data_IF_138404774273
#
_entry.id   IF_138404774273
#
_cell.length_a   1.000
_cell.length_b   1.000
_cell.length_c   1.000
_cell.angle_alpha   90.00
_cell.angle_beta   90.00
_cell.angle_gamma   90.00
#
_symmetry.space_group_name_H-M   'P 1'
#
loop_
_entity.id
_entity.type
_entity.pdbx_description
1 polymer ?
#
# COMPACT_ATOMS: atom_id res chain seq x y z
N UNK A 1 -2.35 1.13 7.65
CA UNK A 1 -3.36 -0.19 7.78
C UNK A 1 -4.70 0.34 7.66
N UNK A 2 -5.24 -0.71 6.78
CA UNK A 2 -6.88 -0.42 6.45
C UNK A 2 -7.80 0.00 7.68
N UNK A 3 -9.04 0.68 6.73
CA UNK A 3 -9.98 0.16 7.59
C UNK A 3 -10.68 -1.28 7.49
N UNK A 4 -11.31 -1.88 8.43
CA UNK A 4 -11.15 -3.14 8.80
C UNK A 4 -12.81 -3.52 9.06
N UNK A 5 -13.78 -4.41 8.27
CA UNK A 5 -14.82 -4.60 8.01
C UNK A 5 -14.99 -6.04 8.44
N UNK A 6 -16.01 -7.01 9.24
CA UNK A 6 -16.51 -7.63 8.98
C UNK A 6 -17.31 -8.56 8.06
N UNK A 7 -17.44 -9.50 7.51
CA UNK A 7 -18.14 -10.18 6.47
C UNK A 7 -18.34 -11.58 7.25
N UNK A 8 -19.50 -12.03 6.80
CA UNK A 8 -20.26 -13.11 7.25
C UNK A 8 -20.23 -14.09 5.89
N UNK A 9 -20.03 -15.69 5.89
CA UNK A 9 -20.40 -16.67 4.77
C UNK A 9 -20.65 -17.98 5.36
N UNK A 10 -22.02 -18.73 5.95
CA UNK A 10 -22.16 -20.00 6.27
C UNK A 10 -21.40 -20.20 7.89
N UNK A 11 -21.59 -18.92 8.71
CA UNK A 11 -20.75 -18.88 9.98
C UNK A 11 -19.00 -18.48 10.08
N UNK A 12 -18.51 -18.62 9.28
CA UNK A 12 -17.19 -17.97 8.76
C UNK A 12 -17.12 -16.76 8.38
N UNK A 13 -17.11 -16.18 9.52
CA UNK A 13 -16.49 -14.48 9.54
C UNK A 13 -15.45 -14.59 9.05
N UNK A 14 -15.01 -13.11 7.86
CA UNK A 14 -13.91 -13.27 7.60
C UNK A 14 -13.65 -11.33 7.57
N UNK A 15 -12.55 -11.15 7.72
CA UNK A 15 -11.88 -9.25 7.27
C UNK A 15 -12.18 -8.93 5.65
N UNK A 16 -13.44 -7.56 5.72
CA UNK A 16 -13.09 -7.09 4.44
C UNK A 16 -12.19 -5.77 4.77
N UNK A 17 -11.37 -5.23 4.10
CA UNK A 17 -10.81 -3.93 3.93
C UNK A 17 -11.07 -3.01 3.26
N UNK A 18 -11.17 -1.73 3.85
CA UNK A 18 -11.03 -0.27 2.84
C UNK A 18 -9.85 0.71 2.76
N UNK A 19 -10.53 1.44 1.81
CA UNK A 19 -9.21 2.66 1.69
C UNK A 19 -7.95 2.02 1.29
N UNK A 20 -7.07 3.17 1.41
CA UNK A 20 -5.94 2.57 0.71
C UNK A 20 -4.82 1.29 1.72
N UNK A 21 -4.41 0.17 0.94
CA UNK A 21 -3.88 -0.98 1.55
C UNK A 21 -2.58 -0.67 1.64
N UNK A 22 -1.75 0.02 3.06
CA UNK A 22 -0.35 0.42 3.30
C UNK A 22 0.12 -1.23 3.60
N UNK A 23 -0.58 -1.93 3.72
CA UNK A 23 0.24 -3.42 4.10
C UNK A 23 0.95 -3.73 2.61
N UNK A 24 -0.25 -3.87 1.26
CA UNK A 24 0.27 -3.88 0.09
C UNK A 24 1.39 -2.96 -0.57
N UNK A 25 1.31 -1.53 -0.17
CA UNK A 25 2.13 -0.65 -0.67
C UNK A 25 3.52 -0.97 -0.05
N UNK A 26 3.64 -1.47 1.15
CA UNK A 26 5.03 -1.62 1.89
C UNK A 26 5.43 -3.51 1.58
N UNK A 27 4.25 -4.02 1.64
CA UNK A 27 4.59 -5.74 1.00
C UNK A 27 4.50 -6.50 0.00
N UNK A 28 3.67 -5.79 -0.98
CA UNK A 28 3.38 -6.23 -2.08
C UNK A 28 2.98 -7.82 -1.97
N UNK A 29 3.55 -8.48 -3.34
CA UNK A 29 2.71 -9.82 -3.24
C UNK A 29 2.86 -10.95 -1.80
N UNK A 30 3.42 -10.57 -0.65
CA UNK A 30 3.74 -10.92 0.65
C UNK A 30 1.80 -10.92 0.89
N UNK A 31 1.63 -9.75 0.72
CA UNK A 31 -0.19 -9.83 1.06
C UNK A 31 -1.28 -10.62 0.17
N UNK A 32 -1.48 -10.39 -0.73
CA UNK A 32 -2.52 -11.83 -1.36
C UNK A 32 -2.07 -12.79 -0.92
N UNK A 33 -0.28 -13.48 -1.15
CA UNK A 33 0.30 -14.68 -0.45
C UNK A 33 -1.05 -15.07 0.73
N UNK A 34 -0.76 -13.78 2.10
CA UNK A 34 -0.82 -14.45 2.60
C UNK A 34 -2.59 -14.47 3.12
N UNK A 35 -3.45 -13.96 2.51
CA UNK A 35 -5.28 -13.87 2.41
C UNK A 35 -5.04 -14.88 2.11
N UNK A 36 -4.51 -16.23 1.38
CA UNK A 36 -5.04 -17.55 1.04
C UNK A 36 -5.96 -17.17 -0.09
N UNK A 37 -6.50 -16.00 -0.87
CA UNK A 37 -7.12 -16.15 -1.91
C UNK A 37 -6.11 -15.45 -3.16
N UNK A 38 -6.19 -16.52 -3.91
CA UNK A 38 -5.05 -16.69 -5.01
C UNK A 38 -5.66 -15.62 -6.24
N UNK A 39 -6.24 -14.69 -6.40
CA UNK A 39 -7.15 -14.05 -7.39
C UNK A 39 -6.54 -12.74 -7.20
N UNK A 40 -5.41 -13.05 -8.14
CA UNK A 40 -4.27 -11.30 -7.69
C UNK A 40 -3.50 -12.30 -7.30
N UNK A 41 -2.82 -12.94 -6.93
CA UNK A 41 -1.47 -13.01 -6.25
C UNK A 41 -0.15 -13.39 -7.69
N UNK A 42 -0.66 -14.03 -8.87
CA UNK A 42 0.08 -14.01 -9.56
C UNK A 42 0.57 -12.88 -10.32
N UNK A 43 -0.50 -11.90 -10.29
CA UNK A 43 -0.05 -10.40 -11.09
C UNK A 43 0.86 -9.61 -10.07
N UNK A 44 1.15 -9.90 -8.41
CA UNK A 44 1.82 -9.45 -7.42
C UNK A 44 3.12 -9.89 -7.32
N UNK A 45 3.08 -11.35 -8.00
CA UNK A 45 4.37 -12.01 -7.48
C UNK A 45 5.09 -11.72 -8.96
N UNK A 46 4.57 -11.27 -10.29
CA UNK A 46 5.38 -11.00 -11.39
C UNK A 46 5.74 -9.35 -11.23
N UNK A 47 4.89 -8.45 -10.43
CA UNK A 47 5.85 -7.29 -10.16
C UNK A 47 6.89 -7.32 -9.26
N UNK A 48 6.76 -8.76 -7.95
CA UNK A 48 8.18 -8.79 -7.28
C UNK A 48 9.43 -9.17 -8.31
N UNK A 49 8.89 -10.39 -8.98
CA UNK A 49 10.27 -10.55 -10.25
C UNK A 49 10.94 -9.23 -10.76
N UNK A 50 10.34 -8.42 -11.39
CA UNK A 50 10.45 -7.23 -12.10
C UNK A 50 11.43 -6.36 -11.15
N UNK A 51 11.16 -5.80 -10.00
CA UNK A 51 11.75 -5.39 -8.69
C UNK A 51 12.91 -5.98 -8.80
N UNK A 52 13.37 -7.46 -8.25
CA UNK A 52 14.27 -7.95 -8.08
C UNK A 52 15.39 -8.10 -9.26
N UNK A 53 14.94 -8.19 -10.63
CA UNK A 53 15.65 -7.66 -11.73
C UNK A 53 15.91 -5.93 -11.55
N UNK A 54 15.36 -5.51 -11.19
CA UNK A 54 15.86 -4.00 -11.48
C UNK A 54 16.77 -3.40 -10.05
N UNK A 55 16.56 -3.84 -8.93
CA UNK A 55 17.33 -4.25 -7.92
C UNK A 55 18.75 -5.15 -8.41
N UNK A 56 18.98 -5.82 -9.24
CA UNK A 56 19.92 -6.77 -9.57
C UNK A 56 20.99 -5.45 -10.85
N UNK A 57 20.00 -5.15 -11.66
CA UNK A 57 20.76 -3.76 -12.33
C UNK A 57 21.52 -3.03 -11.82
N UNK A 58 20.87 -2.52 -11.02
CA UNK A 58 21.42 -1.57 -9.81
C UNK A 58 22.44 -1.96 -9.23
N UNK A 59 22.61 -3.11 -8.70
CA UNK A 59 23.84 -3.64 -8.07
C UNK A 59 25.18 -3.93 -8.69
N UNK A 60 24.73 -4.39 -9.67
CA UNK A 60 25.65 -4.95 -11.00
C UNK A 60 26.23 -3.57 -11.66
N UNK A 61 25.50 -2.09 -11.67
CA UNK A 61 25.67 -1.07 -12.08
C UNK A 61 26.79 -0.67 -11.16
N UNK A 62 26.51 -0.50 -9.72
CA UNK A 62 27.14 0.04 -8.72
C UNK A 62 28.48 -0.99 -8.06
N UNK A 63 28.74 -2.01 -8.63
CA UNK A 63 30.01 -3.12 -8.37
C UNK A 63 30.83 -2.14 -9.44
N UNK A 64 30.12 -2.11 -10.90
CA UNK A 64 31.09 -1.95 -11.93
C UNK A 64 31.83 -0.74 -11.81
N UNK A 65 30.95 0.35 -11.08
CA UNK A 65 31.85 1.77 -11.09
C UNK A 65 32.72 1.88 -10.00
N UNK A 66 32.32 1.25 -8.82
CA UNK A 66 33.18 0.84 -7.88
C UNK A 66 34.44 0.12 -8.67
N UNK A 67 34.61 -0.65 -8.82
CA UNK A 67 35.86 -1.63 -9.56
C UNK A 67 36.69 -0.22 -10.38
N UNK A 68 35.94 0.08 -11.16
CA UNK A 68 36.40 1.39 -12.16
C UNK A 68 37.49 2.11 -11.64
N UNK A 69 36.51 2.75 -10.45
CA UNK A 69 37.01 3.73 -9.72
C UNK A 69 38.09 3.44 -8.57
N UNK A 70 38.14 2.22 -8.44
CA UNK A 70 39.39 1.57 -6.89
C UNK A 70 40.76 1.26 -8.08
N UNK A 71 40.64 0.90 -9.73
CA UNK A 71 41.26 0.20 -10.47
C UNK A 71 42.27 1.60 -11.54
N UNK A 72 41.08 2.30 -12.13
CA UNK A 72 41.50 3.74 -12.90
C UNK A 72 41.33 5.08 -12.04
N UNK A 73 40.47 5.02 -10.79
CA UNK A 73 40.56 6.13 -10.22
C UNK A 73 39.79 7.13 -11.03
N UNK A 74 38.71 6.62 -12.15
CA UNK A 74 37.85 7.46 -12.95
C UNK A 74 36.85 5.89 -13.59
N UNK A 75 35.74 7.07 -13.90
CA UNK A 75 34.55 6.06 -14.50
C UNK A 75 33.73 6.98 -15.28
N UNK A 76 33.90 6.45 -16.84
CA UNK A 76 33.10 6.82 -17.74
C UNK A 76 31.58 6.94 -17.82
N UNK A 77 30.83 8.13 -17.52
CA UNK A 77 29.07 7.86 -17.45
C UNK A 77 28.14 7.39 -18.65
N UNK A 78 27.35 6.85 -18.52
CA UNK A 78 27.10 6.16 -20.01
C UNK A 78 25.49 6.68 -19.61
N UNK A 79 24.80 6.97 -21.00
CA UNK A 79 23.12 7.14 -20.75
C UNK A 79 21.90 5.44 -20.41
N UNK A 80 23.10 4.74 -20.80
CA UNK A 80 22.19 3.65 -20.19
C UNK A 80 22.20 3.33 -19.01
N UNK A 81 22.68 4.04 -17.90
CA UNK A 81 23.20 4.07 -16.36
C UNK A 81 21.29 4.64 -16.10
N UNK A 82 20.85 5.72 -16.61
CA UNK A 82 19.76 5.83 -16.44
C UNK A 82 18.65 5.15 -16.42
N UNK A 83 18.84 3.97 -17.12
CA UNK A 83 17.56 2.92 -17.14
C UNK A 83 17.27 2.22 -15.65
N UNK A 84 18.05 1.52 -15.30
CA UNK A 84 17.81 0.91 -14.00
C UNK A 84 17.28 1.84 -12.83
N UNK A 85 17.47 3.40 -13.00
CA UNK A 85 16.91 4.23 -11.99
C UNK A 85 15.66 4.86 -12.89
N UNK A 86 15.25 5.11 -13.75
CA UNK A 86 14.39 5.46 -14.19
C UNK A 86 13.06 4.12 -13.75
N UNK A 87 13.44 3.00 -14.13
CA UNK A 87 12.58 1.81 -13.78
C UNK A 87 12.50 1.86 -12.60
N UNK A 88 13.39 1.93 -11.62
CA UNK A 88 13.38 1.84 -10.33
C UNK A 88 12.16 3.51 -9.44
N UNK A 89 12.64 4.35 -10.54
CA UNK A 89 11.52 5.56 -9.98
C UNK A 89 10.13 4.92 -10.12
N UNK A 90 9.75 4.50 -11.60
CA UNK A 90 8.42 4.24 -11.65
C UNK A 90 7.62 3.06 -11.51
N UNK A 91 8.76 2.22 -10.62
CA UNK A 91 7.77 1.24 -10.02
C UNK A 91 6.77 1.97 -8.45
N UNK A 92 7.26 3.00 -7.94
CA UNK A 92 6.70 3.33 -6.30
C UNK A 92 5.27 3.86 -7.09
N UNK A 93 5.24 4.88 -7.92
CA UNK A 93 3.74 5.37 -8.21
C UNK A 93 2.95 4.46 -8.73
N UNK A 94 3.14 2.98 -9.24
CA UNK A 94 3.08 1.59 -9.92
C UNK A 94 1.98 0.77 -8.43
N UNK A 95 3.33 0.96 -7.44
CA UNK A 95 2.59 0.56 -6.21
C UNK A 95 1.83 0.93 -5.21
N UNK A 96 1.45 2.43 -5.40
CA UNK A 96 0.58 3.56 -4.57
C UNK A 96 -0.69 3.29 -5.40
N UNK A 97 -0.50 3.50 -6.74
CA UNK A 97 -1.54 2.67 -7.05
C UNK A 97 -2.55 1.40 -7.22
N UNK A 98 -1.58 0.40 -7.10
CA UNK A 98 -1.75 -1.41 -6.89
C UNK A 98 -2.27 -0.77 -4.94
N UNK A 99 -1.87 -0.39 -4.64
CA UNK A 99 -2.21 -0.07 -3.08
C UNK A 99 -3.96 0.41 -2.86
N UNK A 100 -3.83 1.67 -3.41
CA UNK A 100 -5.51 1.97 -3.33
C UNK A 100 -6.25 1.26 -3.93
N UNK A 101 -6.55 0.54 -5.22
CA UNK A 101 -7.29 -0.57 -5.37
C UNK A 101 -7.62 -1.59 -4.99
N UNK A 102 -6.08 -2.39 -4.17
CA UNK A 102 -6.25 -3.63 -3.84
C UNK A 102 -7.28 -3.66 -3.05
N UNK A 103 -7.46 -2.93 -1.77
CA UNK A 103 -8.32 -3.31 -0.82
C UNK A 103 -9.84 -3.42 -1.07
N UNK A 104 -10.16 -2.49 -2.29
CA UNK A 104 -11.79 -2.53 -2.75
C UNK A 104 -11.67 -3.91 -4.02
N UNK A 105 -10.97 -4.04 -4.61
CA UNK A 105 -10.77 -5.71 -5.08
C UNK A 105 -11.20 -6.61 -4.30
N UNK A 106 -10.27 -6.76 -3.25
CA UNK A 106 -10.42 -7.65 -2.23
C UNK A 106 -12.29 -7.83 -1.69
N UNK A 107 -12.76 -6.42 -1.44
CA UNK A 107 -13.78 -6.87 -0.62
C UNK A 107 -14.80 -6.64 -1.36
N UNK A 108 -14.62 -6.36 -2.99
CA UNK A 108 -15.79 -7.09 -3.54
C UNK A 108 -15.76 -7.98 -3.96
N UNK A 109 -14.93 -8.88 -4.09
CA UNK A 109 -14.71 -10.32 -4.56
C UNK A 109 -15.31 -11.13 -3.21
N UNK A 110 -15.42 -10.56 -2.55
CA UNK A 110 -15.57 -11.56 -0.79
C UNK A 110 -17.32 -10.96 -0.81
N UNK A 111 -17.26 -9.80 -1.26
CA UNK A 111 -19.39 -9.54 -1.67
C UNK A 111 -19.60 -10.44 -3.07
N UNK A 112 -19.00 -10.75 -3.99
CA UNK A 112 -19.24 -11.25 -5.22
C UNK A 112 -19.40 -12.47 -4.87
N UNK A 113 -18.70 -13.01 -4.07
CA UNK A 113 -18.23 -14.71 -3.24
C UNK A 113 -19.48 -14.76 -2.44
N UNK A 114 -19.88 -14.55 -1.66
CA UNK A 114 -21.24 -14.29 -1.20
C UNK A 114 -21.05 -14.22 0.35
N UNK A 115 -20.23 -13.23 0.85
CA UNK A 115 -20.38 -13.23 1.99
C UNK A 115 -20.87 -11.41 2.12
N UNK A 116 -21.90 -11.87 3.19
CA UNK A 116 -22.44 -10.68 3.79
C UNK A 116 -21.91 -10.21 4.96
N UNK A 117 -22.62 -8.89 5.34
CA UNK A 117 -22.80 -8.16 6.61
C UNK A 117 -22.99 -9.34 7.54
N UNK A 118 -22.04 -9.12 8.58
CA UNK A 118 -22.63 -9.59 9.93
C UNK A 118 -23.61 -9.02 10.93
N UNK A 119 -24.79 -9.99 10.94
CA UNK A 119 -25.97 -9.11 12.14
C UNK A 119 -26.05 -8.20 12.87
N UNK A 120 -26.25 -6.87 13.05
CA UNK A 120 -26.14 -6.05 13.78
C UNK A 120 -24.68 -5.26 13.84
N UNK A 121 -23.99 -5.02 12.43
CA UNK A 121 -22.52 -4.66 12.34
C UNK A 121 -22.78 -3.10 11.75
N UNK A 122 -23.40 -2.50 12.39
CA UNK A 122 -23.92 -1.04 12.17
C UNK A 122 -22.79 -0.32 11.66
N UNK A 123 -21.57 -0.60 12.34
CA UNK A 123 -20.23 -0.21 11.60
C UNK A 123 -19.40 -0.44 10.49
N UNK A 124 -19.90 -2.00 10.47
CA UNK A 124 -18.91 -2.39 9.28
C UNK A 124 -20.18 -1.84 7.26
N UNK A 125 -21.21 -2.20 7.90
CA UNK A 125 -22.70 -1.28 7.32
C UNK A 125 -22.15 -0.29 6.32
N UNK A 126 -22.10 0.71 7.48
CA UNK A 126 -21.78 2.29 7.53
C UNK A 126 -20.54 2.57 6.17
N UNK A 127 -19.04 1.83 7.04
CA UNK A 127 -18.51 1.93 6.08
C UNK A 127 -18.49 1.11 5.03
N UNK A 128 -19.47 -0.22 4.37
CA UNK A 128 -19.43 -0.24 2.95
C UNK A 128 -20.17 0.18 2.45
N UNK A 129 -21.45 1.61 2.80
CA UNK A 129 -22.00 1.92 1.90
C UNK A 129 -21.50 3.53 1.79
N UNK A 130 -20.47 4.25 2.31
CA UNK A 130 -19.76 5.44 2.82
C UNK A 130 -18.73 5.00 1.16
N UNK A 131 -18.23 3.93 1.39
CA UNK A 131 -17.17 3.70 -0.17
C UNK A 131 -17.91 3.07 -0.90
N UNK A 132 -19.30 3.24 -1.23
CA UNK A 132 -20.16 2.48 -2.21
C UNK A 132 -19.99 0.88 -2.82
N UNK A 133 -19.60 0.11 -1.88
CA UNK A 133 -19.91 -0.98 -1.90
C UNK A 133 -21.20 -1.85 -2.01
N UNK A 134 -22.10 -1.21 -1.00
CA UNK A 134 -23.26 -1.64 -0.74
C UNK A 134 -24.28 -0.22 -0.72
N UNK A 135 -25.24 -0.09 -1.52
CA UNK A 135 -26.20 0.72 -1.63
C UNK A 135 -27.05 1.13 -0.24
N UNK A 136 -27.25 2.14 0.06
CA UNK A 136 -28.50 2.49 1.45
C UNK A 136 -29.44 1.99 0.54
N UNK A 137 -30.23 1.47 1.58
CA UNK A 137 -32.36 1.13 1.45
C UNK A 137 -32.82 2.48 1.22
N UNK A 138 -34.05 1.94 0.57
CA UNK A 138 -34.90 3.34 1.15
C UNK A 138 -35.52 3.81 2.54
N UNK A 139 -35.64 2.65 3.06
CA UNK A 139 -36.05 2.69 4.71
C UNK A 139 -35.02 3.20 5.45
N UNK A 140 -33.90 3.10 5.14
CA UNK A 140 -32.32 3.86 5.87
C UNK A 140 -32.29 5.10 5.51
N UNK A 141 -32.60 5.64 4.49
CA UNK A 141 -32.34 6.82 3.84
C UNK A 141 -33.41 7.44 4.37
N UNK A 142 -34.81 7.12 4.49
CA UNK A 142 -35.55 7.72 5.51
C UNK A 142 -35.64 8.18 6.72
N UNK A 143 -35.04 7.28 7.37
CA UNK A 143 -34.23 7.01 8.58
C UNK A 143 -33.20 8.17 8.98
N UNK A 144 -33.61 9.16 9.40
CA UNK A 144 -32.89 10.34 9.57
C UNK A 144 -31.46 10.01 10.76
N UNK A 145 -32.25 9.35 12.21
CA UNK A 145 -31.25 8.87 13.03
C UNK A 145 -30.17 8.02 12.21
N UNK A 146 -30.85 6.85 12.07
CA UNK A 146 -29.83 5.84 11.19
C UNK A 146 -28.75 6.50 10.71
N UNK A 147 -29.20 7.19 9.47
CA UNK A 147 -28.19 8.14 8.65
C UNK A 147 -27.20 8.80 9.53
N UNK A 148 -27.78 9.80 10.41
CA UNK A 148 -26.81 10.47 11.27
C UNK A 148 -25.69 9.13 11.80
N UNK A 149 -25.84 8.18 12.50
CA UNK A 149 -25.35 7.10 13.14
C UNK A 149 -24.31 6.74 12.42
N UNK A 150 -24.65 6.22 11.11
CA UNK A 150 -23.59 5.92 9.55
C UNK A 150 -22.90 6.75 9.46
N UNK A 151 -23.31 8.54 9.56
CA UNK A 151 -22.56 9.25 8.79
C UNK A 151 -21.48 9.40 10.18
N UNK A 152 -21.21 9.09 11.00
CA UNK A 152 -20.56 9.75 12.22
C UNK A 152 -19.77 8.37 12.15
N UNK A 153 -19.88 7.09 12.10
CA UNK A 153 -19.07 6.05 11.89
C UNK A 153 -18.04 5.60 10.78
N UNK A 154 -18.81 6.22 9.05
CA UNK A 154 -17.68 6.50 8.43
C UNK A 154 -16.83 7.56 8.57
N UNK A 155 -17.74 8.54 9.02
CA UNK A 155 -16.47 9.90 9.35
C UNK A 155 -15.31 9.50 10.33
N UNK A 156 -15.39 8.26 11.09
CA UNK A 156 -14.69 8.33 12.34
C UNK A 156 -13.80 7.30 11.30
N UNK A 157 -13.63 6.51 10.85
CA UNK A 157 -13.32 5.84 9.80
C UNK A 157 -12.65 6.16 8.79
N UNK A 158 -13.18 7.16 8.29
CA UNK A 158 -12.49 8.08 7.69
C UNK A 158 -11.27 9.27 7.61
N UNK A 159 -11.27 9.27 9.13
CA UNK A 159 -10.51 10.12 10.26
C UNK A 159 -9.23 8.95 10.27
N UNK A 160 -9.63 8.06 10.96
CA UNK A 160 -8.64 7.52 11.30
C UNK A 160 -7.35 6.88 9.95
N UNK A 161 -8.21 6.75 8.49
CA UNK A 161 -7.33 6.49 7.34
C UNK A 161 -6.33 7.49 7.16
N UNK A 162 -7.07 8.53 7.28
CA UNK A 162 -6.56 10.03 7.26
C UNK A 162 -5.31 10.74 8.05
N UNK A 163 -5.54 9.83 9.16
CA UNK A 163 -4.48 10.08 10.46
C UNK A 163 -3.20 9.30 10.43
N UNK A 164 -3.56 7.85 9.44
CA UNK A 164 -2.59 7.33 9.36
C UNK A 164 -1.54 7.41 8.53
N UNK A 165 -2.53 8.29 7.23
CA UNK A 165 -1.68 8.75 6.19
C UNK A 165 -0.50 10.09 6.82
N UNK A 166 -0.96 11.17 7.63
CA UNK A 166 -0.23 11.72 8.35
C UNK A 166 1.06 11.44 8.70
N UNK A 167 0.78 10.02 10.11
CA UNK A 167 1.75 8.90 10.56
C UNK A 167 2.90 8.85 9.52
N UNK A 168 2.48 8.15 8.16
CA UNK A 168 3.26 7.52 7.19
C UNK A 168 4.23 8.35 6.49
N UNK A 169 3.69 10.06 6.34
CA UNK A 169 4.64 10.92 6.52
C UNK A 169 5.38 11.83 7.07
N UNK A 170 5.28 11.55 8.11
CA UNK A 170 6.14 11.95 9.17
C UNK A 170 7.40 10.95 9.30
N UNK A 171 6.93 10.01 9.55
CA UNK A 171 8.08 9.00 9.40
C UNK A 171 9.20 9.10 8.37
N UNK A 172 8.34 9.19 6.94
CA UNK A 172 9.16 9.06 5.91
C UNK A 172 10.13 10.30 5.92
N UNK A 173 9.18 11.68 6.70
CA UNK A 173 10.48 13.11 6.94
C UNK A 173 11.68 12.95 7.77
N UNK A 174 11.37 11.89 8.98
CA UNK A 174 12.39 11.51 9.82
C UNK A 174 13.02 10.79 9.11
N UNK A 175 13.21 9.68 8.29
CA UNK A 175 13.79 9.19 8.11
C UNK A 175 14.82 10.08 6.60
N UNK A 176 14.14 10.91 6.23
CA UNK A 176 15.06 11.61 5.09
C UNK A 176 15.75 12.43 5.65
N UNK A 177 15.61 13.10 7.12
CA UNK A 177 16.05 14.07 8.35
C UNK A 177 17.28 12.89 8.68
N UNK A 178 17.07 11.84 8.80
CA UNK A 178 18.11 10.80 9.51
C UNK A 178 19.37 10.47 8.63
N UNK A 179 18.74 10.30 7.10
CA UNK A 179 19.81 10.10 6.06
C UNK A 179 20.61 11.16 5.67
N UNK A 180 20.39 12.33 5.54
CA UNK A 180 20.78 13.53 5.67
C UNK A 180 21.92 13.78 6.57
N UNK A 181 21.61 13.89 8.16
CA UNK A 181 22.66 13.64 9.03
C UNK A 181 23.88 12.77 9.07
N UNK A 182 23.34 11.72 8.99
CA UNK A 182 24.20 10.37 8.24
C UNK A 182 25.42 10.96 7.41
N UNK A 183 24.66 11.56 6.12
CA UNK A 183 25.81 12.14 5.26
C UNK A 183 26.69 13.31 5.78
N UNK A 184 25.72 14.04 6.22
CA UNK A 184 26.57 14.85 6.71
C UNK A 184 27.81 14.89 7.76
N UNK A 185 27.70 13.98 8.97
CA UNK A 185 28.63 13.26 10.06
C UNK A 185 29.69 12.45 9.01
N UNK A 186 28.86 11.84 8.11
CA UNK A 186 30.40 10.67 7.47
C UNK A 186 30.90 11.87 6.44
N UNK A 187 30.56 13.03 5.64
CA UNK A 187 31.37 13.50 5.21
C UNK A 187 32.54 14.54 5.99
N UNK A 188 31.96 14.94 7.35
CA UNK A 188 32.71 15.64 8.53
C UNK A 188 33.98 14.65 9.42
N UNK A 189 33.13 13.23 9.14
CA UNK A 189 34.66 12.54 9.80
C UNK A 189 35.78 12.05 8.47
N UNK A 190 35.56 12.15 7.42
CA UNK A 190 35.98 11.88 6.14
C UNK A 190 37.41 13.14 6.05
N UNK A 191 37.12 14.32 6.50
CA UNK A 191 37.93 15.41 6.27
C UNK A 191 39.14 15.79 7.30
N UNK A 192 38.92 14.92 8.75
CA UNK A 192 39.79 14.79 9.71
C UNK A 192 40.89 13.76 9.29
#
# INVERSE_FOLDING_TARGET
MSVKIKLEKNGEVINGFTGFSWTTFFFGFWVPAFRKRSKGFGLFFLFFIIKVIILYMLFKQNNEISENLLLYGTYEVSYSMLTPILLATAIYPLEAWIAYFYNSYYTNNLLAEGYNLVEDDEYSAAVLKDYSYLPYSKEELEDNVKMERYRELSTFARKEERSKFYSAIGIWIILLVIIYLLGYFNIFNSIK
#
